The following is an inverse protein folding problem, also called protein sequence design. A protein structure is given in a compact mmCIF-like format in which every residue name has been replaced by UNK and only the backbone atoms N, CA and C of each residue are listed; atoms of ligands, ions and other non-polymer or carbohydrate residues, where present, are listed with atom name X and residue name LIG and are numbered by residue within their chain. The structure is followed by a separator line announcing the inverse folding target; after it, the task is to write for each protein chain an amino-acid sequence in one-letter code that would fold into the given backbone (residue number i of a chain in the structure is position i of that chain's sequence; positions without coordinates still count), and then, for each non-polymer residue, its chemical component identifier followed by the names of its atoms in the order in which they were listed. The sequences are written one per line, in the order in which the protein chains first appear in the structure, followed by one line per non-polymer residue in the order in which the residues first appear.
data_IF_603014787096
#
_entry.id   IF_603014787096
#
_cell.length_a   1.000
_cell.length_b   1.000
_cell.length_c   1.000
_cell.angle_alpha   90.00
_cell.angle_beta   90.00
_cell.angle_gamma   90.00
#
_symmetry.space_group_name_H-M   'P 1'
#
loop_
_entity.id
_entity.type
_entity.pdbx_description
1 polymer ?
#
# COMPACT_ATOMS: atom_id res chain seq x y z
N UNK A 1 -4.04 -20.66 4.96
CA UNK A 1 -5.25 -20.10 5.07
C UNK A 1 -4.75 -18.43 4.27
N UNK A 2 -5.67 -18.97 3.20
CA UNK A 2 -5.62 -17.87 2.24
C UNK A 2 -6.27 -16.53 3.30
N UNK A 3 -5.17 -14.99 3.03
CA UNK A 3 -5.91 -14.01 3.83
C UNK A 3 -7.02 -13.83 3.72
N UNK A 4 -8.12 -13.77 4.36
CA UNK A 4 -9.48 -13.01 3.63
C UNK A 4 -8.86 -11.39 3.85
N UNK A 5 -8.60 -11.04 2.46
CA UNK A 5 -8.55 -9.71 2.29
C UNK A 5 -9.94 -9.32 1.85
N UNK A 6 -10.15 -8.73 2.84
CA UNK A 6 -11.95 -8.08 3.08
C UNK A 6 -12.25 -7.14 1.60
N UNK A 7 -12.64 -8.04 0.43
CA UNK A 7 -12.81 -7.20 -0.56
C UNK A 7 -13.59 -5.60 -0.42
N UNK A 8 -12.78 -4.56 0.18
CA UNK A 8 -13.15 -3.23 -0.21
C UNK A 8 -13.21 -2.77 -1.34
N UNK A 9 -14.30 -2.50 -1.69
CA UNK A 9 -14.12 -1.87 -3.11
C UNK A 9 -13.21 0.08 -2.96
N UNK A 10 -11.98 -0.42 -3.37
CA UNK A 10 -11.11 0.86 -2.92
C UNK A 10 -11.51 1.85 -3.69
N UNK A 11 -11.99 3.24 -3.23
CA UNK A 11 -12.32 4.29 -3.84
C UNK A 11 -10.67 4.91 -4.64
N UNK A 12 -11.08 4.76 -5.89
CA UNK A 12 -9.68 5.87 -6.38
C UNK A 12 -9.58 7.09 -6.55
N UNK A 13 -9.05 7.15 -6.75
CA UNK A 13 -8.12 9.00 -6.76
C UNK A 13 -8.41 9.51 -8.15
N UNK A 14 -9.57 10.35 -8.09
CA UNK A 14 -9.30 11.52 -9.06
C UNK A 14 -9.32 12.97 -8.83
N UNK A 15 -9.36 14.23 -9.52
CA UNK A 15 -9.12 15.41 -9.34
C UNK A 15 -10.45 16.00 -8.49
N UNK A 16 -11.27 15.17 -7.72
CA UNK A 16 -12.64 15.60 -7.14
C UNK A 16 -12.78 15.53 -5.81
N UNK A 17 -11.99 14.27 -5.37
CA UNK A 17 -12.87 13.25 -4.44
C UNK A 17 -11.25 13.22 -3.31
N UNK A 18 -10.12 14.04 -3.60
CA UNK A 18 -9.04 13.84 -2.71
C UNK A 18 -9.56 13.64 -1.32
N UNK A 19 -10.04 15.16 -0.52
CA UNK A 19 -10.38 14.53 1.10
C UNK A 19 -11.33 12.76 1.28
N UNK A 20 -12.07 13.01 0.69
CA UNK A 20 -12.73 11.70 0.80
C UNK A 20 -11.95 10.04 0.35
N UNK A 21 -11.29 10.26 -0.55
CA UNK A 21 -10.03 9.22 -1.20
C UNK A 21 -9.12 9.05 0.07
N UNK A 22 -8.67 10.04 0.35
CA UNK A 22 -7.39 9.94 1.88
C UNK A 22 -8.69 9.42 3.01
N UNK A 23 -9.77 9.76 3.71
CA UNK A 23 -10.41 9.19 4.78
C UNK A 23 -10.32 7.70 4.38
N UNK A 24 -10.33 6.95 3.44
CA UNK A 24 -11.01 6.12 2.96
C UNK A 24 -10.01 4.84 2.81
N UNK A 25 -9.13 5.54 2.20
CA UNK A 25 -7.49 4.47 1.77
C UNK A 25 -6.81 4.60 3.34
N UNK A 26 -7.18 5.78 4.12
CA UNK A 26 -6.55 5.41 5.74
C UNK A 26 -7.68 4.54 6.50
N UNK A 27 -8.79 4.70 6.25
CA UNK A 27 -9.45 3.47 7.27
C UNK A 27 -8.73 1.75 6.55
N UNK A 28 -8.71 2.05 5.52
CA UNK A 28 -8.64 0.76 4.98
C UNK A 28 -7.16 0.76 5.18
N UNK A 29 -6.01 1.08 5.04
CA UNK A 29 -4.29 0.61 5.62
C UNK A 29 -4.37 0.08 6.81
N UNK A 30 -5.29 1.37 8.31
CA UNK A 30 -5.87 0.73 9.10
C UNK A 30 -6.20 -0.66 9.42
N UNK A 31 -7.21 -0.85 8.96
CA UNK A 31 -7.80 -1.92 9.10
C UNK A 31 -7.52 -3.01 8.46
N UNK A 32 -6.09 -2.88 7.98
CA UNK A 32 -5.16 -4.19 7.54
C UNK A 32 -4.21 -4.24 8.14
N UNK A 33 -3.49 -3.45 9.39
CA UNK A 33 -2.69 -3.35 9.71
C UNK A 33 -1.11 -3.19 8.90
N UNK A 34 -1.28 -2.48 8.04
CA UNK A 34 -0.47 -2.17 7.12
C UNK A 34 0.30 -0.75 7.27
N UNK A 35 -0.24 0.16 8.03
CA UNK A 35 0.45 1.53 8.21
C UNK A 35 1.61 1.54 8.12
N UNK A 36 2.29 0.81 8.80
CA UNK A 36 3.69 1.39 9.41
C UNK A 36 4.64 0.49 8.17
N UNK A 37 3.88 -0.02 7.35
CA UNK A 37 4.55 -0.64 6.46
C UNK A 37 4.91 0.33 5.16
N UNK A 38 3.47 0.84 4.92
CA UNK A 38 3.09 2.07 4.39
C UNK A 38 4.18 2.58 4.51
N UNK A 39 3.86 3.63 5.84
CA UNK A 39 5.41 4.53 6.36
C UNK A 39 6.56 4.47 6.32
N UNK A 40 7.03 3.05 6.65
CA UNK A 40 8.54 3.14 6.35
C UNK A 40 8.84 2.27 6.13
N UNK A 41 8.00 2.14 5.14
CA UNK A 41 8.81 0.50 3.50
C UNK A 41 9.44 -0.67 4.40
N UNK A 42 8.79 -2.22 3.45
CA UNK A 42 9.69 -2.81 3.68
C UNK A 42 11.16 -2.84 3.27
N UNK A 43 12.06 -2.85 4.12
CA UNK A 43 13.47 -3.65 3.62
C UNK A 43 13.67 -4.89 3.45
N UNK A 44 13.88 -5.64 2.44
CA UNK A 44 14.52 -6.82 2.13
C UNK A 44 15.66 -7.13 2.63
N UNK A 45 15.95 -8.05 3.54
CA UNK A 45 17.14 -8.35 4.04
C UNK A 45 18.18 -8.82 2.93
N UNK A 46 19.46 -8.61 3.12
CA UNK A 46 20.17 -8.78 2.20
C UNK A 46 20.75 -10.63 2.35
N UNK A 47 20.87 -11.03 3.43
CA UNK A 47 21.13 -12.78 3.71
C UNK A 47 19.56 -13.21 4.71
N UNK A 48 18.96 -13.94 4.27
CA UNK A 48 18.06 -15.19 4.76
C UNK A 48 18.71 -15.86 5.74
N UNK A 49 19.54 -16.78 4.89
CA UNK A 49 19.86 -17.92 5.41
C UNK A 49 20.64 -17.76 7.16
N UNK A 50 20.87 -16.82 7.77
CA UNK A 50 21.49 -16.42 8.82
C UNK A 50 20.12 -16.37 9.88
N UNK A 51 19.30 -15.91 9.43
CA UNK A 51 17.54 -15.94 10.63
C UNK A 51 17.84 -16.82 10.80
N UNK A 52 17.09 -16.66 12.39
CA UNK A 52 16.41 -17.62 13.45
C UNK A 52 15.30 -18.03 12.73
N UNK A 53 14.47 -19.17 13.20
CA UNK A 53 13.12 -19.33 13.03
C UNK A 53 12.37 -18.13 13.33
N UNK A 54 12.45 -17.73 14.28
CA UNK A 54 11.73 -16.26 14.78
C UNK A 54 11.73 -15.01 13.82
N UNK A 55 12.94 -14.87 13.34
CA UNK A 55 13.32 -13.44 12.13
C UNK A 55 12.72 -14.15 11.01
N UNK A 56 12.73 -15.02 10.62
CA UNK A 56 11.76 -15.92 9.70
C UNK A 56 10.63 -15.44 9.45
N UNK A 57 9.72 -15.57 10.47
CA UNK A 57 8.44 -15.25 10.78
C UNK A 57 8.16 -14.35 10.81
N UNK A 58 8.44 -13.25 11.22
CA UNK A 58 8.51 -11.87 11.21
C UNK A 58 8.72 -11.44 10.11
N UNK A 59 9.62 -11.92 9.07
CA UNK A 59 10.17 -11.89 7.73
C UNK A 59 9.10 -11.99 6.54
N UNK A 60 8.08 -13.17 7.14
CA UNK A 60 7.30 -13.45 6.24
C UNK A 60 5.97 -12.50 6.18
N UNK A 61 5.67 -12.50 7.75
CA UNK A 61 4.58 -11.34 7.82
C UNK A 61 4.54 -9.88 7.88
N UNK A 62 5.79 -9.25 7.62
CA UNK A 62 6.16 -8.20 6.85
C UNK A 62 6.15 -8.23 5.41
N UNK A 63 6.64 -8.92 5.07
CA UNK A 63 6.18 -9.20 3.25
C UNK A 63 4.95 -9.14 3.16
N UNK A 64 3.50 -10.48 3.43
CA UNK A 64 2.29 -10.30 3.31
C UNK A 64 1.97 -8.70 3.38
N UNK A 65 2.06 -8.10 4.73
CA UNK A 65 1.70 -6.30 4.94
C UNK A 65 2.09 -5.55 3.76
N UNK A 66 3.65 -6.01 3.25
CA UNK A 66 4.02 -4.88 1.85
C UNK A 66 3.17 -5.23 0.79
N UNK A 67 3.21 -6.54 0.57
CA UNK A 67 2.19 -6.97 -0.58
C UNK A 67 0.61 -6.63 -0.23
N UNK A 68 -0.29 -6.24 0.91
CA UNK A 68 -1.15 -5.68 1.00
C UNK A 68 -0.79 -4.42 0.55
N UNK A 69 -0.24 -3.40 1.29
CA UNK A 69 0.16 -2.41 1.18
C UNK A 69 0.11 -2.04 0.07
N UNK A 70 0.80 -2.59 -0.88
CA UNK A 70 1.10 -2.19 -2.32
C UNK A 70 -0.36 -2.56 -3.33
N UNK A 71 -1.15 -3.52 -2.76
CA UNK A 71 -2.36 -3.81 -3.71
C UNK A 71 -3.47 -2.74 -3.42
N UNK A 72 -3.28 -2.09 -2.17
CA UNK A 72 -4.51 -1.29 -1.74
C UNK A 72 -4.03 -0.38 -2.30
N UNK A 73 -2.67 0.31 -2.73
CA UNK A 73 -2.02 1.51 -3.24
C UNK A 73 -2.50 1.61 -4.12
N UNK A 74 -1.91 0.12 -5.55
CA UNK A 74 -2.73 -0.09 -7.07
C UNK A 74 -4.02 0.49 -7.10
N UNK A 75 -4.86 -0.25 -6.26
CA UNK A 75 -6.08 -0.46 -6.52
C UNK A 75 -7.08 1.51 -6.37
N UNK A 76 -6.11 2.01 -5.09
CA UNK A 76 -6.60 3.34 -4.95
C UNK A 76 -6.45 4.44 -5.95
N UNK A 77 -5.88 4.19 -6.71
CA UNK A 77 -5.28 4.62 -7.69
C UNK A 77 -5.98 4.17 -9.34
N UNK A 78 -6.44 5.55 -9.64
CA UNK A 78 -7.19 5.31 -11.07
C UNK A 78 -5.73 5.32 -12.54
N UNK A 79 -5.50 4.43 -13.12
CA UNK A 79 -4.91 4.51 -14.00
C UNK A 79 -4.40 5.62 -14.85
N UNK A 80 -5.65 6.10 -15.03
CA UNK A 80 -5.70 7.46 -15.86
C UNK A 80 -4.91 9.35 -14.69
N UNK A 81 -5.42 8.63 -14.00
CA UNK A 81 -5.07 9.93 -12.78
C UNK A 81 -3.77 9.57 -12.41
N UNK A 82 -3.23 8.49 -12.02
CA UNK A 82 -1.87 8.14 -11.68
C UNK A 82 -0.92 8.33 -13.16
N UNK A 83 -1.31 8.60 -14.37
CA UNK A 83 -0.38 8.79 -15.72
C UNK A 83 -0.30 9.91 -15.22
N UNK A 84 -1.21 10.62 -15.46
CA UNK A 84 -1.76 12.25 -15.17
C UNK A 84 -0.60 12.98 -14.11
N UNK A 85 -0.67 12.50 -12.82
CA UNK A 85 -0.01 13.17 -11.87
C UNK A 85 1.62 12.39 -12.45
N UNK A 86 2.43 11.48 -13.03
CA UNK A 86 3.51 11.08 -13.38
C UNK A 86 4.33 11.60 -14.06
N UNK A 87 3.27 12.16 -15.06
CA UNK A 87 3.82 13.21 -16.30
C UNK A 87 3.58 14.47 -15.89
N UNK A 88 3.06 15.29 -15.08
CA UNK A 88 3.06 16.68 -14.55
C UNK A 88 4.68 16.99 -14.17
N UNK A 89 4.91 18.19 -14.88
CA UNK A 89 6.40 18.36 -14.43
C UNK A 89 5.88 20.10 -13.81
N UNK A 90 4.87 20.49 -13.75
CA UNK A 90 4.57 21.52 -13.08
C UNK A 90 3.17 21.51 -12.15
N UNK A 91 3.05 22.03 -10.92
CA UNK A 91 1.58 21.74 -10.45
C UNK A 91 0.36 22.47 -10.90
N UNK A 92 0.66 23.19 -12.18
CA UNK A 92 -0.71 23.75 -12.81
C UNK A 92 -1.09 22.22 -13.95
N UNK A 93 -0.44 21.06 -13.96
CA UNK A 93 -0.26 20.59 -14.69
C UNK A 93 -1.55 19.02 -14.22
N UNK A 94 -1.53 19.20 -12.83
CA UNK A 94 -2.11 18.58 -11.82
C UNK A 94 -3.90 18.77 -11.74
#
# INVERSE_FOLDING_TARGET
MVSEMCMFQVLQLNTNNCDNWSIKTNDLVGSQDVWEVVKKGYKKPQDETTLSPNQRDILKDMRKRDMIALTVIHQAMNGGTFEKISNATTSKEV
#
